data_IF_296489907589
#
_entry.id   IF_296489907589
#
_cell.length_a   1.000
_cell.length_b   1.000
_cell.length_c   1.000
_cell.angle_alpha   90.00
_cell.angle_beta   90.00
_cell.angle_gamma   90.00
#
_symmetry.space_group_name_H-M   'P 1'
#
loop_
_entity.id
_entity.type
_entity.pdbx_description
1 polymer ?
#
# COMPACT_ATOMS: atom_id res chain seq x y z
N UNK A 1 0.75 18.42 -24.45
CA UNK A 1 -0.03 17.66 -23.13
C UNK A 1 1.01 17.54 -22.35
N UNK A 2 0.87 17.27 -20.55
CA UNK A 2 1.50 17.31 -19.98
C UNK A 2 0.22 16.61 -18.76
N UNK A 3 1.18 15.91 -17.68
CA UNK A 3 0.57 15.43 -16.24
C UNK A 3 0.57 16.99 -15.72
N UNK A 4 -0.93 17.34 -14.99
CA UNK A 4 -1.13 18.30 -14.31
C UNK A 4 -1.56 17.70 -12.71
N UNK A 5 -0.56 18.68 -11.89
CA UNK A 5 -0.76 18.48 -10.33
C UNK A 5 -1.74 19.40 -9.06
N UNK A 6 -2.73 19.51 -9.66
CA UNK A 6 -3.91 20.89 -9.46
C UNK A 6 -5.34 20.19 -9.10
N UNK A 7 -5.55 18.71 -8.81
CA UNK A 7 -6.72 18.08 -8.09
C UNK A 7 -6.89 18.32 -7.14
N UNK A 8 -7.98 19.64 -6.28
CA UNK A 8 -8.49 19.93 -5.07
C UNK A 8 -9.35 20.01 -5.08
N UNK A 9 -9.59 19.24 -3.83
CA UNK A 9 -11.57 19.50 -3.16
C UNK A 9 -12.07 17.98 -4.01
N UNK A 10 -11.31 16.97 -4.53
CA UNK A 10 -12.03 15.62 -4.97
C UNK A 10 -12.01 14.50 -3.96
N UNK A 11 -13.09 13.79 -4.09
CA UNK A 11 -13.50 12.56 -3.71
C UNK A 11 -12.38 11.49 -3.31
N UNK A 12 -11.28 11.24 -2.40
CA UNK A 12 -10.44 10.36 -2.45
C UNK A 12 -10.57 9.20 -1.64
N UNK A 13 -12.10 9.28 -0.77
CA UNK A 13 -12.68 7.99 -0.45
C UNK A 13 -12.43 6.67 -1.02
N UNK A 14 -12.10 5.62 -0.01
CA UNK A 14 -11.41 4.39 -0.68
C UNK A 14 -12.62 3.34 0.69
N UNK A 15 -13.13 2.41 -0.75
CA UNK A 15 -14.26 1.68 0.54
C UNK A 15 -13.19 0.60 1.52
N UNK A 16 -13.24 0.44 2.72
CA UNK A 16 -12.85 -0.51 3.43
C UNK A 16 -14.10 -2.05 3.36
N UNK A 17 -13.70 -2.54 2.53
CA UNK A 17 -14.13 -4.11 2.19
C UNK A 17 -13.34 -5.12 3.05
N UNK A 18 -14.15 -6.30 3.46
CA UNK A 18 -13.36 -7.37 4.14
C UNK A 18 -12.47 -6.68 5.51
N UNK A 19 -12.18 -5.41 5.67
CA UNK A 19 -11.58 -4.83 6.70
C UNK A 19 -10.14 -4.07 5.51
N UNK A 20 -9.94 -4.38 4.39
CA UNK A 20 -8.91 -3.45 3.60
C UNK A 20 -9.51 -2.42 2.91
N UNK A 21 -8.10 -1.51 3.14
CA UNK A 21 -8.24 -0.47 1.67
C UNK A 21 -6.83 0.17 1.12
N UNK A 22 -6.87 0.33 -0.03
CA UNK A 22 -5.20 0.09 -0.40
C UNK A 22 -5.62 1.10 -1.65
N UNK A 23 -4.64 1.53 -1.92
CA UNK A 23 -4.30 2.89 -3.01
C UNK A 23 -2.43 2.53 -3.26
N UNK A 24 -2.35 2.80 -4.76
CA UNK A 24 -0.83 2.92 -5.43
C UNK A 24 -0.43 4.28 -6.37
N UNK A 25 0.18 5.25 -5.64
CA UNK A 25 0.29 6.16 -6.36
C UNK A 25 1.37 5.79 -7.66
N UNK A 26 1.89 4.61 -7.64
CA UNK A 26 2.85 4.21 -8.58
C UNK A 26 2.32 4.09 -9.85
N UNK A 27 1.66 2.81 -9.99
CA UNK A 27 0.80 2.40 -10.79
C UNK A 27 -0.58 2.96 -11.43
N UNK A 28 -0.96 4.59 -10.51
CA UNK A 28 -1.80 5.01 -11.34
C UNK A 28 -0.69 6.19 -11.77
N UNK A 29 0.26 6.50 -11.37
CA UNK A 29 0.66 7.95 -12.36
C UNK A 29 1.55 7.32 -13.78
N UNK A 30 1.85 5.58 -13.68
CA UNK A 30 2.55 5.15 -14.87
C UNK A 30 1.22 5.22 -16.14
N UNK A 31 0.17 4.81 -15.35
CA UNK A 31 -1.08 4.75 -16.41
C UNK A 31 -1.50 6.24 -16.69
N UNK A 32 -1.44 7.01 -15.56
CA UNK A 32 -1.64 8.38 -16.34
C UNK A 32 -0.66 8.48 -17.46
N UNK A 33 0.82 8.89 -16.99
CA UNK A 33 1.90 9.24 -18.01
C UNK A 33 1.51 8.16 -19.05
N UNK A 34 1.42 7.13 -19.45
CA UNK A 34 0.76 6.20 -20.65
C UNK A 34 -0.24 6.60 -21.65
N UNK A 35 -1.50 7.52 -20.28
CA UNK A 35 -2.68 8.01 -21.12
C UNK A 35 -2.18 9.70 -21.67
N UNK A 36 -1.07 10.17 -21.21
CA UNK A 36 -1.32 11.59 -20.99
C UNK A 36 -0.23 11.75 -22.47
N UNK A 37 1.16 10.44 -23.39
CA UNK A 37 1.16 10.24 -24.12
C UNK A 37 0.86 9.95 -25.48
N UNK A 38 -0.78 9.66 -25.04
CA UNK A 38 -1.25 9.01 -26.38
C UNK A 38 -2.38 10.63 -26.32
N UNK A 39 -2.22 11.90 -25.57
CA UNK A 39 -2.89 13.04 -26.00
C UNK A 39 -3.76 13.58 -24.79
N UNK A 40 -3.88 12.32 -24.08
CA UNK A 40 -4.62 12.70 -23.31
C UNK A 40 -4.19 14.22 -22.21
N UNK A 41 -4.63 15.53 -21.34
CA UNK A 41 -4.10 16.27 -20.23
C UNK A 41 -4.57 15.28 -19.19
N UNK A 42 -3.92 14.94 -18.51
CA UNK A 42 -4.34 13.89 -17.23
C UNK A 42 -3.90 14.96 -15.73
N UNK A 43 -4.96 15.52 -14.79
CA UNK A 43 -4.42 15.85 -13.54
C UNK A 43 -4.79 14.94 -12.30
N UNK A 44 -3.74 14.82 -11.87
CA UNK A 44 -3.07 13.86 -10.53
C UNK A 44 -3.73 14.35 -9.11
N UNK A 45 -3.67 14.04 -8.55
CA UNK A 45 -3.39 14.48 -6.64
C UNK A 45 -2.12 15.33 -6.58
N UNK A 46 -1.28 16.24 -6.12
CA UNK A 46 -0.66 16.97 -5.26
C UNK A 46 0.40 16.44 -5.00
N UNK A 47 -0.14 15.51 -4.15
CA UNK A 47 0.76 14.15 -3.00
C UNK A 47 1.53 12.98 -4.30
N UNK A 48 0.73 12.96 -5.25
CA UNK A 48 2.00 12.10 -6.45
C UNK A 48 2.61 12.46 -6.97
N UNK A 49 3.21 13.65 -7.41
CA UNK A 49 3.87 14.45 -7.94
C UNK A 49 5.49 14.61 -7.89
N UNK A 50 5.63 13.70 -6.54
CA UNK A 50 7.19 13.45 -6.70
C UNK A 50 7.81 12.50 -7.46
N UNK A 51 9.33 12.35 -7.08
CA UNK A 51 9.71 11.50 -7.81
C UNK A 51 9.61 9.69 -7.70
N UNK A 52 9.05 8.88 -8.95
CA UNK A 52 8.85 7.56 -8.63
C UNK A 52 10.15 6.71 -8.40
N UNK A 53 9.79 5.48 -7.64
CA UNK A 53 10.89 4.77 -7.38
C UNK A 53 11.47 3.96 -8.68
N UNK A 54 13.06 3.98 -9.24
CA UNK A 54 13.61 3.11 -9.97
C UNK A 54 13.14 1.79 -10.12
N UNK A 55 13.41 0.87 -9.01
CA UNK A 55 12.76 -0.12 -8.82
C UNK A 55 11.71 -0.78 -9.54
N UNK A 56 10.57 -0.10 -8.96
CA UNK A 56 9.05 -0.81 -9.15
C UNK A 56 8.64 -0.06 -10.49
N UNK A 57 9.45 0.86 -10.63
CA UNK A 57 9.20 0.90 -12.31
C UNK A 57 9.64 0.36 -13.95
N UNK A 58 11.02 -0.55 -13.09
CA UNK A 58 11.53 -1.24 -13.78
C UNK A 58 10.94 -2.40 -14.03
N UNK A 59 9.68 -2.98 -12.61
CA UNK A 59 9.23 -3.69 -12.10
C UNK A 59 7.21 -3.97 -12.75
N UNK A 60 7.32 -2.88 -13.39
CA UNK A 60 6.11 -2.21 -13.86
C UNK A 60 5.80 -2.64 -15.46
N UNK A 61 4.58 -3.57 -15.79
CA UNK A 61 4.02 -3.31 -17.03
C UNK A 61 3.27 -2.43 -17.26
N UNK A 62 2.91 -2.03 -18.70
CA UNK A 62 2.03 -0.82 -19.45
C UNK A 62 1.27 -1.56 -20.30
N UNK A 63 0.38 -1.82 -20.48
CA UNK A 63 -0.64 -2.32 -21.35
C UNK A 63 -1.52 -1.50 -21.38
N UNK A 64 -2.02 -0.94 -23.25
CA UNK A 64 -2.64 -0.09 -23.81
C UNK A 64 -3.62 -0.05 -25.01
N UNK A 65 -4.45 -0.65 -25.07
CA UNK A 65 -5.62 -1.01 -25.90
C UNK A 65 -7.00 -0.90 -25.84
N UNK A 66 -7.18 -0.67 -27.12
CA UNK A 66 -9.19 -0.35 -27.08
C UNK A 66 -9.84 -1.28 -26.17
N UNK A 67 -11.01 -1.04 -25.72
CA UNK A 67 -11.87 -1.96 -24.73
C UNK A 67 -13.31 -1.61 -25.74
N UNK A 68 -14.18 -2.77 -25.00
CA UNK A 68 -15.03 -2.88 -25.61
C UNK A 68 -16.30 -1.69 -25.21
N UNK A 69 -16.09 -0.85 -25.99
CA UNK A 69 -16.73 0.43 -26.21
C UNK A 69 -16.16 1.88 -25.51
N UNK A 70 -14.51 1.51 -25.09
CA UNK A 70 -13.72 2.65 -25.12
C UNK A 70 -12.44 2.79 -25.58
N UNK A 71 -12.21 3.65 -26.67
CA UNK A 71 -11.63 3.90 -27.55
C UNK A 71 -9.91 3.78 -27.15
N UNK A 72 -9.34 3.99 -25.73
CA UNK A 72 -8.51 3.81 -24.96
C UNK A 72 -8.67 3.46 -23.64
N UNK A 73 -8.09 2.24 -23.24
CA UNK A 73 -7.65 2.21 -22.24
C UNK A 73 -6.61 1.56 -21.92
N UNK A 74 -6.01 1.87 -20.33
CA UNK A 74 -4.51 1.52 -19.87
C UNK A 74 -4.28 1.01 -18.83
N UNK A 75 -3.85 -0.15 -18.80
CA UNK A 75 -3.15 -0.90 -17.66
C UNK A 75 -1.56 -0.77 -17.24
N UNK A 76 -1.72 -0.15 -15.91
CA UNK A 76 -0.56 -0.23 -15.45
C UNK A 76 -0.59 -1.42 -14.43
N UNK A 77 0.59 -2.43 -14.30
CA UNK A 77 0.58 -3.48 -13.38
C UNK A 77 2.02 -3.61 -12.39
N UNK A 78 2.08 -3.15 -11.36
CA UNK A 78 3.59 -3.63 -10.64
C UNK A 78 3.39 -4.88 -10.16
N UNK A 79 4.28 -6.08 -10.35
CA UNK A 79 4.62 -6.45 -9.28
C UNK A 79 5.67 -6.88 -8.97
N UNK A 80 5.81 -7.27 -7.45
CA UNK A 80 6.96 -7.13 -6.80
C UNK A 80 8.16 -7.85 -7.07
N UNK A 81 7.32 -9.24 -7.38
CA UNK A 81 7.76 -10.76 -7.33
C UNK A 81 8.44 -10.71 -5.68
N UNK A 82 8.90 -12.04 -5.74
CA UNK A 82 9.18 -12.43 -4.36
C UNK A 82 9.89 -11.73 -3.54
N UNK A 83 9.34 -10.35 -2.72
CA UNK A 83 10.37 -10.08 -1.62
C UNK A 83 10.97 -10.87 -0.36
N UNK A 84 12.63 -10.82 -0.14
CA UNK A 84 13.16 -11.83 0.89
C UNK A 84 13.39 -10.61 2.01
N UNK A 85 13.25 -10.90 3.19
CA UNK A 85 13.51 -10.42 4.72
C UNK A 85 15.08 -9.77 4.38
N UNK A 86 15.74 -9.12 4.82
CA UNK A 86 16.76 -8.91 5.08
C UNK A 86 17.62 -9.67 6.23
N UNK A 87 17.97 -11.13 6.12
CA UNK A 87 18.30 -11.78 6.99
C UNK A 87 19.90 -11.47 7.40
N UNK A 88 20.34 -10.68 7.18
CA UNK A 88 21.69 -9.84 7.96
C UNK A 88 21.56 -9.22 9.29
N UNK A 89 20.16 -8.59 9.23
CA UNK A 89 19.68 -8.00 10.49
C UNK A 89 18.49 -8.96 11.02
N UNK A 90 18.09 -9.84 10.61
CA UNK A 90 16.91 -9.96 11.10
C UNK A 90 16.86 -11.54 10.59
N UNK A 91 15.73 -12.12 11.82
CA UNK A 91 15.33 -13.67 12.35
C UNK A 91 14.24 -13.85 12.03
N UNK A 92 12.69 -13.60 11.00
CA UNK A 92 11.65 -13.82 11.49
C UNK A 92 11.32 -14.92 11.71
N UNK A 93 9.94 -15.13 12.86
CA UNK A 93 9.19 -16.12 13.19
C UNK A 93 7.91 -15.87 13.03
N UNK A 94 6.94 -17.31 12.57
CA UNK A 94 5.75 -17.33 12.59
C UNK A 94 5.68 -17.54 14.09
N UNK A 95 4.57 -16.62 14.84
CA UNK A 95 4.32 -16.16 16.47
C UNK A 95 2.70 -16.04 15.98
N UNK A 96 1.79 -16.51 17.03
CA UNK A 96 0.28 -16.22 17.68
C UNK A 96 0.10 -15.05 18.35
N UNK A 97 -0.10 -14.13 18.37
CA UNK A 97 -0.92 -12.75 19.11
C UNK A 97 -1.94 -12.64 19.23
N UNK A 98 -2.73 -11.60 20.70
CA UNK A 98 -4.03 -11.26 20.58
C UNK A 98 -4.41 -9.90 20.00
N UNK A 99 -5.32 -9.81 19.00
CA UNK A 99 -5.58 -8.22 18.31
C UNK A 99 -6.58 -7.77 19.12
N UNK A 100 -6.95 -6.51 18.35
CA UNK A 100 -8.04 -5.53 19.49
C UNK A 100 -9.84 -6.21 19.69
N UNK A 101 -9.61 -6.79 18.60
CA UNK A 101 -10.77 -7.57 19.03
C UNK A 101 -11.16 -8.93 19.43
N UNK A 102 -10.07 -8.72 20.87
CA UNK A 102 -9.68 -9.75 21.38
C UNK A 102 -9.68 -11.38 20.81
N UNK A 103 -9.62 -11.39 19.53
CA UNK A 103 -8.80 -12.80 18.21
C UNK A 103 -7.30 -12.65 18.72
N UNK A 104 -7.38 -14.36 18.15
CA UNK A 104 -5.80 -14.77 17.91
C UNK A 104 -5.74 -14.96 16.90
N UNK A 105 -4.58 -13.98 16.06
CA UNK A 105 -4.19 -14.02 14.95
C UNK A 105 -2.87 -14.48 14.49
N UNK A 106 -2.47 -14.81 13.27
CA UNK A 106 -1.30 -15.40 12.47
C UNK A 106 -0.42 -13.72 13.05
N UNK A 107 0.34 -14.07 13.09
CA UNK A 107 1.95 -13.02 12.93
C UNK A 107 3.53 -13.58 12.92
N UNK A 108 4.44 -12.23 12.59
CA UNK A 108 5.78 -12.45 12.18
C UNK A 108 6.55 -11.92 13.49
N UNK A 109 7.26 -12.04 14.01
CA UNK A 109 8.25 -11.30 15.13
C UNK A 109 9.34 -11.57 14.45
N UNK A 110 9.79 -10.08 14.51
CA UNK A 110 10.78 -9.89 13.70
C UNK A 110 12.16 -9.53 14.39
N UNK A 111 12.13 -9.73 16.02
CA UNK A 111 12.72 -9.22 16.74
C UNK A 111 13.24 -7.85 17.36
N UNK A 112 14.07 -7.69 17.67
CA UNK A 112 14.47 -6.02 17.78
C UNK A 112 14.83 -5.27 16.48
N UNK A 113 13.98 -4.15 16.23
CA UNK A 113 13.84 -2.87 15.66
C UNK A 113 13.83 -1.70 16.47
N UNK A 114 13.89 -0.30 15.32
CA UNK A 114 13.56 1.02 16.02
C UNK A 114 12.42 1.41 15.54
N UNK A 115 11.56 2.07 17.14
CA UNK A 115 10.25 2.22 16.86
C UNK A 115 10.11 3.91 17.18
N UNK A 116 9.39 4.38 16.36
CA UNK A 116 8.67 6.04 16.90
C UNK A 116 7.20 6.06 17.22
N UNK A 117 7.29 6.88 18.64
CA UNK A 117 5.90 7.62 18.34
C UNK A 117 5.44 8.40 17.44
N UNK A 118 4.99 8.70 16.54
CA UNK A 118 4.93 10.06 15.81
C UNK A 118 3.00 10.57 15.86
N UNK A 119 3.59 11.25 17.48
CA UNK A 119 1.92 11.74 17.81
C UNK A 119 1.53 10.12 18.48
N UNK A 120 -0.02 10.15 18.03
CA UNK A 120 -1.02 8.85 18.40
C UNK A 120 -1.12 7.85 17.35
N UNK A 121 0.37 7.72 16.06
CA UNK A 121 0.41 6.92 15.66
C UNK A 121 1.86 6.45 15.97
N UNK A 122 2.14 4.90 16.07
CA UNK A 122 4.07 4.20 16.17
C UNK A 122 4.15 3.87 14.50
N UNK A 123 4.98 3.82 14.04
CA UNK A 123 6.22 3.34 12.99
C UNK A 123 7.38 2.82 13.45
N UNK A 124 7.41 1.44 12.44
CA UNK A 124 8.66 0.81 12.57
C UNK A 124 8.80 1.12 10.89
N UNK A 125 10.14 0.52 10.40
CA UNK A 125 10.39 0.25 9.02
C UNK A 125 11.42 -0.96 8.81
N UNK A 126 11.97 -1.59 8.06
CA UNK A 126 12.70 -2.62 7.45
C UNK A 126 12.86 -2.65 6.32
N UNK A 127 14.12 -3.26 5.80
CA UNK A 127 14.05 -3.32 4.84
C UNK A 127 14.32 -5.12 3.94
N UNK A 128 13.72 -4.94 2.61
CA UNK A 128 13.35 -6.43 2.14
C UNK A 128 14.02 -5.87 0.63
N UNK A 129 14.47 -7.32 0.50
CA UNK A 129 15.89 -7.27 -1.20
C UNK A 129 14.66 -7.80 -2.50
N UNK A 130 15.18 -7.67 -3.02
CA UNK A 130 14.67 -8.19 -4.22
C UNK A 130 15.14 -9.18 -4.96
N UNK A 131 14.64 -9.77 -5.95
CA UNK A 131 15.21 -11.43 -6.69
C UNK A 131 16.48 -10.72 -6.81
N UNK A 132 17.18 -9.67 -6.99
CA UNK A 132 17.98 -8.63 -7.86
C UNK A 132 19.25 -8.40 -6.68
N UNK A 133 18.85 -8.45 -5.32
CA UNK A 133 19.71 -7.91 -4.00
C UNK A 133 19.29 -6.28 -4.02
N UNK A 134 18.54 -5.79 -4.88
CA UNK A 134 17.88 -4.14 -4.81
C UNK A 134 17.48 -4.28 -3.44
N UNK A 135 17.51 -3.02 -2.09
CA UNK A 135 16.22 -2.98 -1.33
C UNK A 135 15.26 -1.62 -1.09
N UNK A 136 14.09 -2.40 -0.92
CA UNK A 136 12.77 -1.66 -0.63
C UNK A 136 12.48 -1.91 0.90
N UNK A 137 12.92 -0.19 1.31
CA UNK A 137 12.01 -0.34 2.77
C UNK A 137 10.86 -0.24 2.59
N UNK A 138 10.19 -1.31 3.70
CA UNK A 138 8.72 -1.63 3.87
C UNK A 138 8.25 -1.24 5.74
N UNK A 139 7.34 0.11 5.20
CA UNK A 139 6.70 0.61 6.64
C UNK A 139 5.46 -0.07 6.93
N UNK A 140 5.88 -0.12 8.27
CA UNK A 140 4.59 -0.10 8.99
C UNK A 140 4.11 0.80 10.25
N UNK A 141 3.11 1.40 9.84
CA UNK A 141 2.04 2.39 10.86
C UNK A 141 0.74 1.85 11.73
N UNK A 142 1.31 1.71 12.99
CA UNK A 142 -0.19 1.44 14.00
C UNK A 142 -1.01 2.98 13.66
N UNK A 143 -2.56 2.64 13.68
CA UNK A 143 -3.27 3.65 13.67
C UNK A 143 -3.78 3.87 14.98
N UNK A 144 -4.29 5.05 15.57
CA UNK A 144 -4.68 4.68 16.81
C UNK A 144 -5.84 4.29 16.97
N UNK A 145 -6.94 4.82 16.51
CA UNK A 145 -7.87 3.58 15.83
C UNK A 145 -8.50 2.83 14.52
N UNK A 146 -9.55 2.78 14.37
CA UNK A 146 -9.67 1.98 13.11
C UNK A 146 -10.93 3.03 12.57
N UNK A 147 -10.39 3.24 10.83
CA UNK A 147 -11.08 4.68 10.17
C UNK A 147 -12.33 4.06 10.14
N UNK A 148 -13.01 4.58 9.32
CA UNK A 148 -14.83 4.41 8.72
C UNK A 148 -13.89 4.58 7.49
N UNK A 149 -13.29 5.26 6.61
CA UNK A 149 -13.00 4.76 5.48
C UNK A 149 -11.62 5.40 5.15
N UNK A 150 -10.50 4.79 4.57
CA UNK A 150 -9.42 5.61 3.77
C UNK A 150 -9.99 6.57 3.01
N UNK A 151 -8.97 7.32 3.53
CA UNK A 151 -8.87 8.17 1.71
C UNK A 151 -7.59 8.50 1.44
N UNK A 152 -7.22 8.22 0.07
CA UNK A 152 -6.25 8.08 -0.48
C UNK A 152 -5.23 8.90 -0.39
N UNK A 153 -5.66 10.47 -0.27
CA UNK A 153 -4.33 11.41 0.29
C UNK A 153 -4.11 11.18 1.60
N UNK A 154 -5.17 11.10 2.57
CA UNK A 154 -4.53 11.25 4.13
C UNK A 154 -3.33 9.76 3.57
N UNK A 155 -3.74 8.78 3.58
CA UNK A 155 -3.13 7.11 3.31
C UNK A 155 -1.61 8.06 3.16
N UNK A 156 -1.32 8.66 2.02
CA UNK A 156 -0.34 9.24 0.91
C UNK A 156 0.42 10.41 1.76
N UNK A 157 -0.31 11.19 2.38
CA UNK A 157 0.11 12.51 3.49
C UNK A 157 0.72 11.87 4.49
N UNK A 158 0.11 10.28 5.43
CA UNK A 158 0.59 10.01 5.89
C UNK A 158 2.40 9.13 5.94
N UNK A 159 2.30 8.62 4.87
CA UNK A 159 3.19 7.82 4.28
C UNK A 159 4.62 8.93 3.69
N UNK A 160 4.53 10.07 3.35
CA UNK A 160 5.24 10.74 3.31
C UNK A 160 5.59 11.77 4.44
N UNK A 161 4.85 11.98 5.02
CA UNK A 161 5.34 12.81 6.08
C UNK A 161 6.30 11.70 7.36
N UNK A 162 5.65 10.32 7.79
CA UNK A 162 6.41 9.71 8.84
C UNK A 162 7.53 9.85 7.70
N UNK A 163 8.09 9.52 6.79
CA UNK A 163 9.04 9.08 5.78
C UNK A 163 9.89 10.31 5.92
N UNK A 164 9.23 11.64 5.93
CA UNK A 164 10.19 12.57 6.08
C UNK A 164 10.36 13.43 7.44
N UNK A 165 10.37 13.05 8.71
CA UNK A 165 10.69 12.80 10.15
C UNK A 165 11.08 11.57 10.61
N UNK A 166 11.14 11.01 9.87
CA UNK A 166 11.77 9.27 10.38
C UNK A 166 12.93 9.69 11.34
N UNK A 167 14.33 10.37 10.30
CA UNK A 167 15.65 10.40 10.76
C UNK A 167 15.75 11.25 12.15
N UNK A 168 15.18 12.24 12.30
CA UNK A 168 14.61 13.44 13.32
C UNK A 168 14.08 13.14 14.72
N UNK A 169 13.14 12.08 13.93
CA UNK A 169 12.39 11.14 15.43
C UNK A 169 13.01 10.57 16.41
N UNK A 170 12.15 11.16 17.79
CA UNK A 170 12.78 10.00 19.00
C UNK A 170 12.34 8.94 18.84
N UNK A 171 13.74 7.54 18.60
CA UNK A 171 13.35 6.21 17.99
C UNK A 171 14.07 5.60 19.21
N UNK A 172 13.25 4.39 19.40
CA UNK A 172 13.61 3.24 20.86
C UNK A 172 13.89 2.12 20.27
N UNK A 173 14.30 0.60 20.31
CA UNK A 173 14.23 -0.26 20.49
C UNK A 173 13.24 -0.98 21.33
N UNK A 174 12.20 -1.82 20.19
CA UNK A 174 11.21 -2.41 20.76
C UNK A 174 11.46 -3.97 20.24
N UNK A 175 11.00 -4.74 20.86
CA UNK A 175 10.44 -6.46 19.81
C UNK A 175 8.91 -5.73 19.04
N UNK A 176 9.20 -6.07 18.41
CA UNK A 176 8.25 -5.96 16.94
C UNK A 176 7.86 -7.50 16.43
N UNK A 177 6.28 -7.43 16.53
CA UNK A 177 5.39 -8.72 15.58
C UNK A 177 4.43 -7.64 15.19
N UNK A 178 4.54 -8.33 13.55
CA UNK A 178 3.51 -7.39 12.86
C UNK A 178 2.38 -8.57 12.62
N UNK A 179 1.15 -8.11 12.18
CA UNK A 179 0.27 -9.51 11.50
C UNK A 179 0.67 -9.86 10.08
N UNK A 180 0.65 -10.84 9.88
CA UNK A 180 0.84 -11.95 8.79
C UNK A 180 -0.51 -12.50 7.76
N UNK A 181 -0.05 -11.29 6.64
CA UNK A 181 -1.23 -11.31 5.70
C UNK A 181 -1.61 -12.16 4.54
N UNK A 182 -2.57 -12.31 3.84
CA UNK A 182 -2.86 -12.43 2.74
C UNK A 182 -4.23 -12.30 2.27
N UNK A 183 -4.19 -11.12 1.45
CA UNK A 183 -5.47 -10.52 0.71
C UNK A 183 -5.54 -10.55 -0.55
N UNK A 184 -6.59 -9.98 -1.03
CA UNK A 184 -7.05 -9.67 -2.38
C UNK A 184 -7.91 -8.96 -2.05
N UNK A 185 -7.86 -7.43 -3.10
CA UNK A 185 -9.14 -6.09 -2.43
C UNK A 185 -8.78 -5.15 -3.74
N UNK A 186 -9.58 -4.76 -3.89
CA UNK A 186 -10.53 -3.76 -5.29
C UNK A 186 -10.74 -2.57 -4.57
N UNK A 187 -10.31 -1.54 -5.07
CA UNK A 187 -10.62 -0.28 -5.04
C UNK A 187 -10.68 0.60 -5.90
N UNK A 188 -11.90 1.92 -5.66
CA UNK A 188 -11.85 2.42 -7.05
C UNK A 188 -12.02 4.21 -6.40
N UNK A 189 -10.96 4.63 -5.96
CA UNK A 189 -10.99 6.27 -5.89
C UNK A 189 -10.66 7.28 -6.44
N UNK A 190 -10.97 8.57 -6.59
CA UNK A 190 -11.42 9.37 -7.46
C UNK A 190 -10.14 10.30 -7.60
N UNK A 191 -9.01 10.07 -7.92
CA UNK A 191 -7.45 10.65 -7.71
C UNK A 191 -6.84 10.78 -9.05
N UNK A 192 -7.55 10.25 -10.19
CA UNK A 192 -7.31 11.38 -11.20
C UNK A 192 -7.90 12.07 -12.37
N UNK A 193 -8.06 12.98 -12.88
CA UNK A 193 -8.97 13.53 -13.86
C UNK A 193 -8.53 13.80 -15.38
N UNK A 194 -9.33 13.62 -16.38
CA UNK A 194 -8.59 13.90 -17.66
C UNK A 194 -9.09 15.26 -18.56
N UNK A 195 -8.76 16.03 -19.34
CA UNK A 195 -9.72 16.95 -20.20
C UNK A 195 -9.90 16.10 -21.09
N UNK A 196 -11.01 16.24 -22.45
CA UNK A 196 -11.78 16.20 -22.95
C UNK A 196 -12.17 14.85 -23.16
N UNK A 197 -12.10 14.08 -22.35
CA UNK A 197 -12.61 12.75 -22.01
C UNK A 197 -13.32 12.19 -21.08
N UNK A 198 -14.34 11.35 -20.78
CA UNK A 198 -15.29 11.22 -19.90
C UNK A 198 -14.31 9.55 -18.99
N UNK A 199 -13.82 10.41 -18.07
CA UNK A 199 -13.76 9.01 -16.99
C UNK A 199 -14.74 8.59 -16.33
N UNK A 200 -15.49 7.34 -16.81
CA UNK A 200 -16.20 6.33 -15.98
C UNK A 200 -15.27 5.98 -15.27
N UNK A 201 -14.06 6.48 -14.52
CA UNK A 201 -14.14 6.20 -13.03
C UNK A 201 -12.17 5.96 -12.65
N UNK A 202 -12.22 5.55 -11.88
CA UNK A 202 -10.87 4.86 -11.11
C UNK A 202 -10.70 3.37 -10.19
N UNK A 203 -9.85 2.36 -10.99
CA UNK A 203 -10.21 1.24 -10.08
C UNK A 203 -8.74 0.61 -9.67
N UNK A 204 -8.25 0.10 -8.68
CA UNK A 204 -6.70 0.03 -8.27
C UNK A 204 -7.44 -1.83 -7.34
N UNK A 205 -6.81 -2.64 -8.10
CA UNK A 205 -6.96 -4.12 -8.31
C UNK A 205 -5.60 -4.29 -7.19
N UNK A 206 -5.31 -5.44 -6.27
CA UNK A 206 -3.96 -5.66 -5.23
C UNK A 206 -4.13 -7.31 -5.16
N UNK A 207 -3.08 -7.63 -4.98
CA UNK A 207 -2.75 -9.40 -4.08
C UNK A 207 -2.17 -8.85 -3.66
N UNK A 208 -1.88 -9.15 -2.09
CA UNK A 208 -0.87 -9.27 -1.31
C UNK A 208 -0.87 -10.61 -0.39
N UNK A 209 0.36 -11.31 0.04
CA UNK A 209 0.86 -12.16 0.67
C UNK A 209 1.96 -11.19 1.38
N UNK A 210 2.25 -11.73 2.91
CA UNK A 210 3.73 -11.13 3.67
C UNK A 210 3.51 -12.19 4.48
N UNK A 211 4.17 -12.75 4.90
CA UNK A 211 4.55 -14.17 5.70
C UNK A 211 6.37 -13.93 6.28
N UNK A 212 6.51 -14.62 7.61
CA UNK A 212 8.12 -15.21 7.90
C UNK A 212 8.93 -15.79 6.95
N UNK A 213 8.35 -16.13 5.54
CA UNK A 213 9.82 -16.70 4.29
C UNK A 213 9.58 -15.04 3.73
N UNK A 214 8.69 -14.05 3.43
CA UNK A 214 9.17 -13.20 2.78
C UNK A 214 7.36 -12.39 2.56
N UNK A 215 7.81 -11.42 1.12
CA UNK A 215 6.29 -10.84 0.88
C UNK A 215 6.39 -10.86 -0.68
N UNK A 216 4.91 -10.74 -1.32
CA UNK A 216 4.77 -10.50 -2.30
C UNK A 216 3.32 -9.28 -2.67
N UNK A 217 3.90 -8.20 -3.42
CA UNK A 217 2.51 -7.30 -4.08
C UNK A 217 2.34 -7.36 -5.48
N UNK A 218 1.08 -7.44 -5.89
CA UNK A 218 0.67 -7.22 -7.05
C UNK A 218 -0.27 -6.15 -6.97
N UNK A 219 0.39 -4.98 -7.61
CA UNK A 219 -0.69 -3.85 -7.86
C UNK A 219 -0.80 -3.29 -9.16
N UNK A 220 -2.46 -3.08 -9.77
CA UNK A 220 -2.98 -3.09 -10.98
C UNK A 220 -3.90 -2.03 -11.08
N UNK A 221 -3.95 -1.27 -12.00
CA UNK A 221 -4.86 0.12 -11.73
C UNK A 221 -5.76 0.02 -13.53
N UNK A 222 -6.76 -0.24 -13.39
CA UNK A 222 -8.27 -0.20 -14.44
C UNK A 222 -8.90 1.58 -14.07
N UNK A 223 -10.24 1.21 -14.52
CA UNK A 223 -11.27 2.40 -13.96
C UNK A 223 -12.34 2.42 -13.77
N UNK A 224 -12.98 2.24 -12.33
CA UNK A 224 -14.62 2.57 -11.92
C UNK A 224 -15.33 3.33 -10.05
N UNK A 225 -15.60 2.94 -9.40
CA UNK A 225 -16.03 3.49 -7.84
C UNK A 225 -16.41 2.99 -6.63
N UNK A 226 -15.94 3.86 -5.29
CA UNK A 226 -16.57 2.96 -3.93
C UNK A 226 -16.48 3.48 -2.78
N UNK A 227 -16.81 3.45 -1.55
CA UNK A 227 -16.79 4.04 -0.25
C UNK A 227 -17.01 3.16 0.63
N UNK A 228 -17.25 3.48 2.21
CA UNK A 228 -17.52 3.16 3.86
C UNK A 228 -16.71 1.96 4.36
N UNK A 229 -17.20 1.83 5.41
CA UNK A 229 -17.23 1.95 6.71
C UNK A 229 -17.24 0.92 7.98
N UNK A 230 -16.94 0.74 9.24
CA UNK A 230 -16.40 1.83 10.33
C UNK A 230 -15.57 1.27 11.18
N UNK A 231 -15.56 1.00 13.25
CA UNK A 231 -14.60 0.81 13.88
C UNK A 231 -14.65 -0.06 15.21
N UNK A 232 -13.94 0.25 16.38
CA UNK A 232 -12.19 0.35 16.30
C UNK A 232 -11.97 -0.40 17.58
N UNK A 233 -10.97 -0.07 18.81
CA UNK A 233 -9.59 -0.92 19.00
C UNK A 233 -9.29 -1.52 21.04
N UNK A 234 -8.33 -1.94 21.38
CA UNK A 234 -7.12 -2.04 22.02
C UNK A 234 -6.37 -2.93 21.94
N UNK A 235 -4.63 -2.87 22.28
CA UNK A 235 -3.64 -1.45 22.13
C UNK A 235 -2.06 -2.19 22.36
N UNK A 236 -0.90 -2.58 21.74
CA UNK A 236 -0.31 -3.21 20.26
C UNK A 236 -0.42 -3.07 18.29
N UNK A 237 0.43 -3.31 17.80
CA UNK A 237 0.17 -3.32 16.18
C UNK A 237 -1.17 -4.63 15.64
N UNK A 238 -2.16 -3.98 15.31
CA UNK A 238 -3.84 -5.10 15.14
C UNK A 238 -3.64 -5.07 16.59
N UNK A 239 -3.80 -4.67 17.84
CA UNK A 239 -4.08 -4.21 19.21
C UNK A 239 -4.79 -2.94 19.19
N UNK A 240 -4.26 -1.66 18.45
CA UNK A 240 -5.00 -0.61 18.68
C UNK A 240 -5.64 0.35 17.46
N UNK A 241 -5.86 -0.85 16.50
CA UNK A 241 -6.70 -0.91 15.40
C UNK A 241 -5.93 -1.05 13.95
N UNK A 242 -6.20 -0.76 13.00
CA UNK A 242 -5.57 -0.98 11.71
C UNK A 242 -4.12 -0.83 11.47
N UNK A 243 -3.82 -1.90 10.49
CA UNK A 243 -1.87 -1.27 10.21
C UNK A 243 -1.77 -0.90 8.90
N UNK A 244 -1.66 0.00 8.34
CA UNK A 244 -0.93 0.91 7.09
C UNK A 244 0.09 0.11 7.07
N UNK A 245 0.30 -0.60 5.90
CA UNK A 245 1.79 -1.08 5.59
C UNK A 245 2.15 -0.27 4.04
N UNK A 246 3.07 0.27 3.57
CA UNK A 246 4.00 0.65 2.24
C UNK A 246 5.30 0.35 1.74
N UNK A 247 5.60 0.65 0.99
CA UNK A 247 6.67 0.35 0.14
C UNK A 247 7.44 1.60 -0.21
N UNK A 248 8.86 1.88 -0.08
CA UNK A 248 10.00 3.06 -0.78
C UNK A 248 11.28 2.39 -0.94
N UNK A 249 11.62 3.72 -1.91
CA UNK A 249 13.01 3.48 -2.24
C UNK A 249 14.11 4.42 -1.60
N UNK A 250 14.86 4.33 -1.54
CA UNK A 250 15.58 5.98 -1.09
C UNK A 250 15.87 6.58 -2.39
N UNK A 251 15.42 8.34 -2.40
CA UNK A 251 15.57 8.54 -3.55
C UNK A 251 14.02 8.88 -4.45
N UNK A 252 13.52 7.73 -4.31
CA UNK A 252 12.22 7.89 -4.97
C UNK A 252 11.12 9.14 -3.50
N UNK A 253 10.17 9.60 -3.67
CA UNK A 253 9.15 10.64 -2.93
C UNK A 253 7.54 9.63 -3.08
N UNK A 254 7.65 9.34 -4.03
CA UNK A 254 6.45 8.96 -4.29
C UNK A 254 5.72 7.04 -3.74
N UNK A 255 5.17 6.97 -2.57
CA UNK A 255 5.45 6.04 -1.70
C UNK A 255 4.24 4.49 -2.61
N UNK A 256 4.81 3.40 -3.03
CA UNK A 256 4.01 2.30 -3.44
C UNK A 256 3.37 1.53 -2.61
N UNK A 257 1.96 1.50 -3.55
CA UNK A 257 1.20 0.05 -2.70
C UNK A 257 0.80 0.40 -1.07
N UNK A 258 0.50 1.30 -0.71
CA UNK A 258 0.12 1.57 0.64
C UNK A 258 -1.51 1.26 0.89
N UNK A 259 -1.05 -0.24 1.92
CA UNK A 259 -2.36 -1.15 2.50
C UNK A 259 -2.57 -0.64 3.59
N UNK A 260 -3.95 -0.49 3.99
CA UNK A 260 -4.66 -0.47 5.36
C UNK A 260 -5.18 -1.75 5.46
N UNK A 261 -5.19 -2.30 6.82
CA UNK A 261 -5.89 -3.55 6.99
C UNK A 261 -6.15 -3.73 8.34
N UNK A 262 -7.60 -4.10 8.50
CA UNK A 262 -8.11 -4.31 9.60
C UNK A 262 -8.54 -5.90 10.13
N UNK A 263 -8.65 -6.10 11.34
CA UNK A 263 -8.47 -7.00 12.28
C UNK A 263 -9.32 -8.79 11.33
N UNK A 264 -10.08 -8.49 10.56
CA UNK A 264 -11.09 -8.70 9.63
C UNK A 264 -10.50 -9.46 8.34
N UNK A 265 -9.44 -8.92 7.75
CA UNK A 265 -8.79 -9.00 6.91
C UNK A 265 -6.92 -10.16 6.61
N UNK A 266 -6.97 -9.80 8.85
CA UNK A 266 -6.02 -10.70 8.72
C UNK A 266 -6.48 -12.20 8.81
N UNK A 267 -5.05 -12.96 8.85
CA UNK A 267 -4.91 -14.52 9.10
C UNK A 267 -5.21 -15.18 10.23
N UNK A 268 -5.90 -16.00 10.35
CA UNK A 268 -5.97 -17.05 11.80
C UNK A 268 -5.08 -17.60 12.00
N UNK A 269 -4.45 -17.84 13.50
CA UNK A 269 -3.02 -18.24 13.63
C UNK A 269 -3.66 -19.87 13.23
N UNK A 270 -2.43 -20.89 12.74
CA UNK A 270 -2.32 -21.65 12.02
C UNK A 270 -2.56 -21.69 10.34
N UNK A 271 -2.88 -20.60 10.14
CA UNK A 271 -3.29 -20.55 8.54
C UNK A 271 -2.12 -20.55 7.50
N UNK A 272 -1.82 -21.40 6.95
CA UNK A 272 -0.52 -21.45 5.55
C UNK A 272 -1.11 -20.10 4.27
N UNK A 273 0.31 -19.14 4.14
CA UNK A 273 0.02 -18.39 3.63
C UNK A 273 0.53 -18.86 2.22
N UNK A 274 0.56 -18.48 0.60
CA UNK A 274 0.79 -19.23 -0.49
C UNK A 274 0.66 -17.69 -1.34
N UNK A 275 2.44 -17.07 -1.19
CA UNK A 275 3.02 -16.06 -1.61
C UNK A 275 3.39 -16.57 -3.38
N UNK A 276 3.54 -17.88 -3.54
CA UNK A 276 4.20 -18.26 -4.76
C UNK A 276 2.91 -18.24 -5.81
N UNK A 277 2.01 -18.72 -4.99
CA UNK A 277 0.42 -18.89 -5.76
C UNK A 277 -0.13 -17.46 -5.86
N UNK A 278 0.28 -16.44 -5.33
CA UNK A 278 -0.50 -15.15 -5.37
C UNK A 278 -1.50 -14.87 -6.55
N UNK A 279 -2.28 -14.38 -7.11
CA UNK A 279 -3.15 -13.55 -8.27
C UNK A 279 -3.43 -12.76 -7.92
N UNK A 280 -4.35 -12.08 -8.57
CA UNK A 280 -5.49 -10.87 -9.16
C UNK A 280 -6.38 -11.35 -8.59
N UNK A 281 -7.39 -10.43 -7.98
CA UNK A 281 -9.24 -11.30 -8.13
C UNK A 281 -8.93 -10.27 -9.46
#
# INVERSE_FOLDING_TARGET
>A
MSLKYDLENVNTELPIDGGVAAFDPVSLRLAAQALSDRGGTVHLLPNVAGTQSPILTQLATVAAEPAVGIPTSVVATVDTRRLRWDRGALTPKAVDFTAYTGEEKYGVDLGRLPVADMGDTRVTCVDMLTEGDESLTVWFAELPAELTSADARALTDLAVHTRAHWADSEQYDALVTIPAQQLTYMASPQASHVEEWDLTGLQQKFAAAFDETGARVIAQTAMFAGALHMPPPARTFGERGPVVLWFTEEGAEVPFSIIYTASSAWLKAGTKVDIDGLQLP
#
